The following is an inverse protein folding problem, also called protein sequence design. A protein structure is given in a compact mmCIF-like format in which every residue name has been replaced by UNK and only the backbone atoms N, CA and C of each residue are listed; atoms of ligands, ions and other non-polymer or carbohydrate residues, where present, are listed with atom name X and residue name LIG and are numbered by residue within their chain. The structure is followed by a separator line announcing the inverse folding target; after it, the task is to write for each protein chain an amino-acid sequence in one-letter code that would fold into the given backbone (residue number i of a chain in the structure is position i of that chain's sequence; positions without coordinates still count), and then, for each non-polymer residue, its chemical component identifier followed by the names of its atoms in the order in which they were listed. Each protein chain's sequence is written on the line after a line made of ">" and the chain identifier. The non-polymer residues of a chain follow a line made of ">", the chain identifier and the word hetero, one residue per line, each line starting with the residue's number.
data_IF_211405400414
#
_entry.id   IF_211405400414
#
_cell.length_a   1.000
_cell.length_b   1.000
_cell.length_c   1.000
_cell.angle_alpha   90.00
_cell.angle_beta   90.00
_cell.angle_gamma   90.00
#
_symmetry.space_group_name_H-M   'P 1'
#
loop_
_entity.id
_entity.type
_entity.pdbx_description
1 polymer ?
#
# COMPACT_ATOMS: atom_id res chain seq x y z
N UNK A 1 -24.57 13.02 6.35
CA UNK A 1 -22.97 13.53 5.71
C UNK A 1 -22.80 12.21 5.51
N UNK A 2 -22.64 11.01 4.19
CA UNK A 2 -22.42 9.95 4.36
C UNK A 2 -20.82 10.01 3.92
N UNK A 3 -19.67 9.35 4.68
CA UNK A 3 -18.67 9.03 5.40
C UNK A 3 -18.14 8.29 3.83
N UNK A 4 -18.69 8.43 2.77
CA UNK A 4 -18.34 7.38 2.02
C UNK A 4 -17.36 7.99 0.99
N UNK A 5 -15.82 7.94 1.10
CA UNK A 5 -14.60 8.26 0.25
C UNK A 5 -14.53 7.01 -0.96
N UNK A 6 -14.53 8.19 -2.21
CA UNK A 6 -14.11 7.23 -3.59
C UNK A 6 -15.46 6.79 -3.77
N UNK A 7 -14.87 6.37 -5.46
CA UNK A 7 -15.90 6.40 -6.50
C UNK A 7 -15.44 4.83 -6.69
N UNK A 8 -16.15 3.57 -6.39
CA UNK A 8 -15.63 2.51 -6.73
C UNK A 8 -15.41 2.16 -8.23
N UNK A 9 -16.64 2.44 -9.02
CA UNK A 9 -16.83 2.29 -10.38
C UNK A 9 -15.40 3.03 -11.56
N UNK A 10 -14.77 4.02 -10.73
CA UNK A 10 -13.72 4.72 -11.25
C UNK A 10 -12.55 4.25 -11.23
N UNK A 11 -12.43 3.90 -9.93
CA UNK A 11 -11.35 3.21 -9.20
C UNK A 11 -10.79 1.89 -10.24
N UNK A 12 -12.26 1.29 -10.56
CA UNK A 12 -11.79 0.05 -11.39
C UNK A 12 -11.39 -0.16 -12.81
N UNK A 13 -11.22 1.29 -13.28
CA UNK A 13 -10.97 2.17 -14.61
C UNK A 13 -9.13 2.36 -14.47
N UNK A 14 -8.36 1.78 -15.98
CA UNK A 14 -6.99 2.23 -15.75
C UNK A 14 -7.01 3.52 -15.73
N UNK A 15 -7.59 4.54 -16.58
CA UNK A 15 -7.84 5.76 -16.51
C UNK A 15 -7.30 6.63 -15.09
N UNK A 16 -8.11 5.81 -14.37
CA UNK A 16 -7.94 6.28 -12.63
C UNK A 16 -6.08 6.09 -12.31
N UNK A 17 -5.37 5.29 -12.72
CA UNK A 17 -4.15 5.21 -12.39
C UNK A 17 -3.23 5.51 -13.23
N UNK A 18 -3.57 6.64 -14.16
CA UNK A 18 -2.78 7.22 -14.89
C UNK A 18 -2.81 8.97 -13.97
N UNK A 19 -2.98 8.78 -12.77
CA UNK A 19 -3.24 10.30 -12.28
C UNK A 19 -1.67 10.16 -11.78
N UNK A 20 -1.36 11.91 -11.65
CA UNK A 20 -0.03 12.11 -11.29
C UNK A 20 0.35 11.16 -9.80
N UNK A 21 -0.24 11.02 -9.11
CA UNK A 21 0.10 10.69 -7.33
C UNK A 21 0.36 8.76 -7.89
N UNK A 22 0.05 8.30 -8.84
CA UNK A 22 -0.05 6.82 -8.87
C UNK A 22 1.77 6.66 -8.82
N UNK A 23 2.60 7.23 -9.11
CA UNK A 23 4.20 7.07 -8.76
C UNK A 23 4.34 7.05 -7.25
N UNK A 24 4.21 7.93 -7.14
CA UNK A 24 4.41 8.19 -5.19
C UNK A 24 3.42 6.99 -4.65
N UNK A 25 2.28 7.10 -4.96
CA UNK A 25 1.82 5.94 -4.06
C UNK A 25 2.24 4.42 -3.80
N UNK A 26 2.74 3.78 -5.35
CA UNK A 26 3.87 2.84 -5.62
C UNK A 26 4.79 3.01 -4.72
N UNK A 27 5.67 4.07 -4.41
CA UNK A 27 7.13 3.88 -3.82
C UNK A 27 6.43 3.91 -2.35
N UNK A 28 5.58 4.46 -2.35
CA UNK A 28 5.02 3.96 -0.86
C UNK A 28 4.69 3.38 -0.41
N UNK A 29 3.52 2.05 -1.43
CA UNK A 29 3.37 0.78 -1.38
C UNK A 29 4.53 0.15 -1.09
N UNK A 30 5.46 0.15 -1.99
CA UNK A 30 6.58 -1.04 -1.51
C UNK A 30 7.42 -1.03 -0.45
N UNK A 31 7.37 0.48 -0.11
CA UNK A 31 8.56 0.81 1.25
C UNK A 31 7.74 -0.04 2.02
N UNK A 32 6.14 0.51 2.49
CA UNK A 32 5.17 -0.44 3.78
C UNK A 32 5.53 -2.01 3.19
N UNK A 33 5.56 -2.29 2.25
CA UNK A 33 5.55 -4.11 1.92
C UNK A 33 6.86 -4.55 2.46
N UNK A 34 7.88 -3.89 1.85
CA UNK A 34 8.98 -4.43 2.28
C UNK A 34 9.34 -4.62 3.77
N UNK A 35 9.27 -3.61 5.09
CA UNK A 35 8.79 -3.86 5.50
C UNK A 35 7.93 -4.59 6.74
N UNK A 36 6.93 -4.90 6.12
CA UNK A 36 6.02 -5.93 6.74
C UNK A 36 6.28 -7.28 6.58
N UNK A 37 7.27 -7.56 5.27
CA UNK A 37 8.04 -9.02 4.84
C UNK A 37 9.30 -9.12 5.36
N UNK A 38 9.84 -7.68 5.87
CA UNK A 38 11.01 -7.76 6.77
C UNK A 38 10.50 -8.48 7.90
N UNK A 39 9.55 -7.60 8.80
CA UNK A 39 8.82 -8.07 9.70
C UNK A 39 8.13 -9.80 10.30
N UNK A 40 7.66 -10.08 9.18
CA UNK A 40 7.12 -11.24 8.60
C UNK A 40 8.23 -12.32 9.30
N UNK A 41 9.70 -11.80 8.54
CA UNK A 41 10.76 -12.86 8.43
C UNK A 41 11.14 -12.85 9.52
N UNK A 42 11.89 -11.15 10.38
CA UNK A 42 12.16 -11.25 11.85
C UNK A 42 11.51 -12.33 12.63
N UNK A 43 9.97 -12.09 12.61
CA UNK A 43 8.93 -13.07 13.30
C UNK A 43 9.50 -14.41 13.18
N UNK A 44 9.32 -14.87 11.89
CA UNK A 44 9.63 -16.53 11.73
C UNK A 44 11.08 -16.77 12.39
N UNK A 45 11.70 -16.27 12.00
CA UNK A 45 12.78 -16.57 12.24
C UNK A 45 13.79 -16.24 13.93
N UNK A 46 12.56 -15.79 14.41
CA UNK A 46 12.76 -15.59 16.13
C UNK A 46 13.58 -14.07 16.77
N UNK A 47 13.87 -13.45 15.69
CA UNK A 47 14.44 -12.49 16.07
C UNK A 47 14.04 -11.22 16.38
N UNK A 48 13.90 -11.02 17.58
CA UNK A 48 13.03 -9.66 18.64
C UNK A 48 14.23 -8.71 18.43
N UNK A 49 13.55 -7.87 17.98
CA UNK A 49 14.81 -6.11 18.14
C UNK A 49 14.87 -6.04 19.38
N UNK A 50 16.23 -6.30 20.00
CA UNK A 50 15.46 -5.82 21.54
C UNK A 50 15.73 -4.19 21.66
#
# INVERSE_FOLDING_TARGET
>A
MTDVVGNPEEERRSDFFYQPWAQEAVCRYFYTKVQQKRAELEQALGIRNA
#
